data_IF_623033155396
#
_entry.id   IF_623033155396
#
_cell.length_a   1.000
_cell.length_b   1.000
_cell.length_c   1.000
_cell.angle_alpha   90.00
_cell.angle_beta   90.00
_cell.angle_gamma   90.00
#
_symmetry.space_group_name_H-M   'P 1'
#
loop_
_entity.id
_entity.type
_entity.pdbx_description
1 polymer ?
2 non-polymer ?
3 non-polymer ?
4 non-polymer ?
5 non-polymer ?
6 water ?
#
# COMPACT_ATOMS: atom_id res chain seq x y z
N UNK A 1 -4.38 -28.36 1.36
CA UNK A 1 -4.83 -27.21 2.20
C UNK A 1 -5.04 -25.95 1.38
N UNK A 2 -4.20 -25.76 0.36
CA UNK A 2 -4.31 -24.59 -0.51
C UNK A 2 -5.65 -24.58 -1.23
N UNK A 3 -5.98 -25.71 -1.85
CA UNK A 3 -7.24 -25.83 -2.57
C UNK A 3 -8.39 -25.73 -1.59
N UNK A 4 -8.12 -26.09 -0.34
CA UNK A 4 -9.12 -26.03 0.72
C UNK A 4 -9.33 -24.57 1.11
N UNK A 5 -8.25 -23.80 1.10
CA UNK A 5 -8.32 -22.39 1.44
C UNK A 5 -9.08 -21.65 0.34
N UNK A 6 -8.87 -22.05 -0.90
CA UNK A 6 -9.54 -21.43 -2.04
C UNK A 6 -11.04 -21.73 -2.00
N UNK A 7 -11.37 -22.97 -1.68
CA UNK A 7 -12.78 -23.38 -1.59
C UNK A 7 -13.49 -22.53 -0.55
N UNK A 8 -12.89 -22.45 0.64
CA UNK A 8 -13.45 -21.68 1.74
C UNK A 8 -13.63 -20.21 1.37
N UNK A 9 -12.62 -19.63 0.73
CA UNK A 9 -12.69 -18.23 0.34
C UNK A 9 -13.74 -17.99 -0.74
N UNK A 10 -13.71 -18.81 -1.77
CA UNK A 10 -14.64 -18.69 -2.89
C UNK A 10 -16.11 -18.81 -2.49
N UNK A 11 -16.39 -19.70 -1.54
CA UNK A 11 -17.77 -19.92 -1.10
C UNK A 11 -18.27 -18.98 0.00
N UNK A 12 -17.36 -18.23 0.63
CA UNK A 12 -17.75 -17.33 1.71
C UNK A 12 -18.49 -16.08 1.23
N UNK A 13 -19.33 -15.51 2.10
CA UNK A 13 -20.05 -14.29 1.74
C UNK A 13 -19.11 -13.12 2.08
N UNK A 14 -19.14 -12.08 1.26
CA UNK A 14 -18.27 -10.93 1.47
C UNK A 14 -19.00 -9.79 2.17
N UNK A 15 -18.64 -9.54 3.44
CA UNK A 15 -19.27 -8.46 4.22
C UNK A 15 -19.09 -7.11 3.56
N UNK A 16 -19.96 -6.16 3.89
CA UNK A 16 -19.89 -4.82 3.33
C UNK A 16 -18.60 -4.13 3.77
N UNK A 17 -18.24 -3.05 3.08
CA UNK A 17 -17.05 -2.30 3.41
C UNK A 17 -17.21 -1.70 4.82
N UNK A 18 -18.42 -1.21 5.11
CA UNK A 18 -18.71 -0.62 6.41
C UNK A 18 -18.44 -1.62 7.53
N UNK A 19 -18.94 -2.85 7.36
CA UNK A 19 -18.76 -3.90 8.36
C UNK A 19 -17.29 -4.31 8.52
N UNK A 20 -16.53 -4.28 7.43
CA UNK A 20 -15.12 -4.68 7.47
C UNK A 20 -14.20 -3.55 7.93
N UNK A 21 -14.77 -2.35 8.08
CA UNK A 21 -14.02 -1.17 8.55
C UNK A 21 -12.89 -0.74 7.61
N UNK A 22 -12.91 -1.20 6.37
CA UNK A 22 -11.84 -0.85 5.43
C UNK A 22 -11.89 0.59 4.92
N UNK A 23 -12.95 1.32 5.26
CA UNK A 23 -13.07 2.71 4.82
C UNK A 23 -12.39 3.65 5.82
N UNK A 24 -12.04 3.11 6.99
CA UNK A 24 -11.42 3.92 8.04
C UNK A 24 -9.91 4.04 7.91
N UNK A 25 -9.39 5.26 8.00
CA UNK A 25 -7.96 5.46 7.92
C UNK A 25 -7.23 4.80 9.11
N UNK A 26 -7.95 4.57 10.21
CA UNK A 26 -7.34 3.98 11.40
C UNK A 26 -7.41 2.45 11.45
N UNK A 27 -7.83 1.85 10.35
CA UNK A 27 -7.96 0.40 10.22
C UNK A 27 -6.72 -0.36 10.71
N UNK A 28 -6.98 -1.49 11.38
CA UNK A 28 -5.91 -2.35 11.88
C UNK A 28 -6.26 -3.79 11.51
N UNK A 29 -5.26 -4.61 11.26
CA UNK A 29 -5.51 -5.99 10.85
C UNK A 29 -5.14 -7.04 11.90
N UNK A 30 -4.61 -6.61 13.04
CA UNK A 30 -4.17 -7.55 14.08
C UNK A 30 -5.18 -8.63 14.50
N UNK A 31 -6.46 -8.29 14.50
CA UNK A 31 -7.50 -9.25 14.91
C UNK A 31 -8.02 -10.12 13.78
N UNK A 32 -7.53 -9.91 12.57
CA UNK A 32 -7.99 -10.65 11.40
C UNK A 32 -7.16 -11.86 11.02
N UNK A 33 -7.85 -12.93 10.58
CA UNK A 33 -7.19 -14.14 10.13
C UNK A 33 -6.86 -13.88 8.66
N UNK A 34 -6.01 -14.72 8.07
CA UNK A 34 -5.67 -14.53 6.66
C UNK A 34 -6.92 -14.56 5.81
N UNK A 35 -7.81 -15.50 6.08
CA UNK A 35 -9.05 -15.60 5.32
C UNK A 35 -9.82 -14.29 5.35
N UNK A 36 -9.86 -13.66 6.51
CA UNK A 36 -10.57 -12.40 6.63
C UNK A 36 -9.91 -11.28 5.83
N UNK A 37 -8.58 -11.28 5.74
CA UNK A 37 -7.92 -10.23 4.97
C UNK A 37 -8.22 -10.45 3.49
N UNK A 38 -8.37 -11.72 3.10
CA UNK A 38 -8.69 -12.04 1.70
C UNK A 38 -10.08 -11.47 1.41
N UNK A 39 -11.00 -11.62 2.36
CA UNK A 39 -12.37 -11.11 2.18
C UNK A 39 -12.38 -9.60 2.04
N UNK A 40 -11.60 -8.91 2.88
CA UNK A 40 -11.53 -7.46 2.78
C UNK A 40 -10.98 -7.08 1.40
N UNK A 41 -10.00 -7.84 0.93
CA UNK A 41 -9.41 -7.52 -0.38
C UNK A 41 -10.46 -7.64 -1.50
N UNK A 42 -11.32 -8.64 -1.42
CA UNK A 42 -12.37 -8.82 -2.42
C UNK A 42 -13.30 -7.61 -2.37
N UNK A 43 -13.65 -7.18 -1.16
CA UNK A 43 -14.54 -6.04 -1.01
C UNK A 43 -13.93 -4.77 -1.61
N UNK A 44 -12.62 -4.64 -1.50
CA UNK A 44 -11.93 -3.48 -2.06
C UNK A 44 -12.13 -3.47 -3.58
N UNK A 45 -11.86 -4.59 -4.24
CA UNK A 45 -12.04 -4.67 -5.69
C UNK A 45 -13.50 -4.41 -6.08
N UNK A 46 -14.41 -5.00 -5.31
CA UNK A 46 -15.84 -4.87 -5.56
C UNK A 46 -16.34 -3.44 -5.46
N UNK A 47 -16.09 -2.80 -4.32
CA UNK A 47 -16.54 -1.43 -4.09
C UNK A 47 -15.86 -0.36 -4.92
N UNK A 48 -14.74 -0.70 -5.56
CA UNK A 48 -14.08 0.26 -6.42
C UNK A 48 -14.59 0.01 -7.84
N UNK A 49 -15.60 -0.85 -7.95
CA UNK A 49 -16.24 -1.20 -9.21
C UNK A 49 -15.35 -1.95 -10.19
N UNK A 50 -14.23 -2.48 -9.70
CA UNK A 50 -13.27 -3.19 -10.53
C UNK A 50 -13.75 -4.57 -11.02
N UNK A 51 -14.45 -5.30 -10.17
CA UNK A 51 -14.96 -6.62 -10.54
C UNK A 51 -15.97 -6.48 -11.67
N UNK A 52 -16.82 -5.46 -11.56
CA UNK A 52 -17.86 -5.19 -12.54
C UNK A 52 -17.31 -4.63 -13.84
N UNK A 53 -16.62 -3.49 -13.75
CA UNK A 53 -16.09 -2.82 -14.93
C UNK A 53 -15.07 -3.63 -15.73
N UNK A 54 -14.45 -4.63 -15.12
CA UNK A 54 -13.47 -5.42 -15.85
C UNK A 54 -13.79 -6.90 -15.92
N UNK A 55 -15.06 -7.21 -15.66
CA UNK A 55 -15.57 -8.58 -15.72
C UNK A 55 -14.69 -9.64 -15.08
N UNK A 56 -14.37 -9.46 -13.80
CA UNK A 56 -13.53 -10.43 -13.10
C UNK A 56 -14.37 -11.58 -12.57
N UNK A 57 -13.96 -12.81 -12.86
CA UNK A 57 -14.67 -13.98 -12.35
C UNK A 57 -14.29 -14.15 -10.90
N UNK A 58 -15.28 -14.43 -10.06
CA UNK A 58 -15.06 -14.60 -8.62
C UNK A 58 -13.94 -15.59 -8.32
N UNK A 59 -14.01 -16.76 -8.93
CA UNK A 59 -13.03 -17.82 -8.75
C UNK A 59 -11.60 -17.37 -9.05
N UNK A 60 -11.45 -16.58 -10.10
CA UNK A 60 -10.14 -16.10 -10.52
C UNK A 60 -9.58 -15.06 -9.54
N UNK A 61 -10.40 -14.08 -9.15
CA UNK A 61 -9.96 -13.06 -8.21
C UNK A 61 -9.52 -13.72 -6.91
N UNK A 62 -10.31 -14.68 -6.44
CA UNK A 62 -9.97 -15.39 -5.21
C UNK A 62 -8.63 -16.09 -5.31
N UNK A 63 -8.41 -16.79 -6.42
CA UNK A 63 -7.15 -17.50 -6.62
C UNK A 63 -5.99 -16.50 -6.69
N UNK A 64 -6.21 -15.39 -7.38
CA UNK A 64 -5.17 -14.37 -7.50
C UNK A 64 -4.78 -13.83 -6.12
N UNK A 65 -5.78 -13.48 -5.32
CA UNK A 65 -5.51 -12.96 -3.98
C UNK A 65 -4.68 -13.93 -3.15
N UNK A 66 -5.07 -15.21 -3.18
CA UNK A 66 -4.35 -16.22 -2.43
C UNK A 66 -2.93 -16.43 -2.96
N UNK A 67 -2.73 -16.29 -4.27
CA UNK A 67 -1.39 -16.44 -4.83
C UNK A 67 -0.53 -15.27 -4.36
N UNK A 68 -1.11 -14.08 -4.35
CA UNK A 68 -0.37 -12.91 -3.91
C UNK A 68 0.03 -13.11 -2.45
N UNK A 69 -0.95 -13.47 -1.61
CA UNK A 69 -0.67 -13.70 -0.20
C UNK A 69 0.41 -14.76 0.00
N UNK A 70 0.28 -15.86 -0.72
CA UNK A 70 1.24 -16.95 -0.61
C UNK A 70 2.66 -16.55 -0.99
N UNK A 71 2.79 -15.57 -1.88
CA UNK A 71 4.12 -15.15 -2.31
C UNK A 71 4.85 -14.12 -1.45
N UNK A 72 4.31 -13.84 -0.26
CA UNK A 72 4.99 -12.96 0.69
C UNK A 72 5.55 -13.95 1.71
N UNK A 73 6.61 -13.58 2.40
CA UNK A 73 7.20 -14.48 3.39
C UNK A 73 6.74 -14.15 4.81
N UNK A 74 6.09 -15.12 5.45
CA UNK A 74 5.58 -14.94 6.80
C UNK A 74 6.70 -14.83 7.83
N UNK A 75 7.88 -15.33 7.46
CA UNK A 75 9.04 -15.28 8.36
C UNK A 75 9.70 -13.90 8.38
N UNK A 76 9.23 -13.00 7.53
CA UNK A 76 9.77 -11.64 7.52
C UNK A 76 8.85 -10.86 8.45
N UNK A 77 9.43 -10.23 9.48
CA UNK A 77 8.65 -9.50 10.48
C UNK A 77 7.69 -8.42 9.99
N UNK A 78 8.16 -7.53 9.14
CA UNK A 78 7.28 -6.46 8.64
C UNK A 78 6.91 -6.49 7.16
N UNK A 79 7.88 -6.67 6.27
CA UNK A 79 7.57 -6.68 4.85
C UNK A 79 6.98 -8.03 4.44
N UNK A 80 5.72 -8.21 4.78
CA UNK A 80 5.00 -9.44 4.49
C UNK A 80 3.59 -9.13 4.00
N UNK A 81 2.77 -10.15 3.84
CA UNK A 81 1.42 -9.96 3.35
C UNK A 81 0.60 -8.92 4.13
N UNK A 82 0.70 -8.92 5.45
CA UNK A 82 -0.08 -7.94 6.22
C UNK A 82 0.31 -6.51 5.86
N UNK A 83 1.59 -6.28 5.57
CA UNK A 83 2.01 -4.95 5.17
C UNK A 83 1.39 -4.58 3.82
N UNK A 84 1.45 -5.50 2.86
CA UNK A 84 0.88 -5.26 1.53
C UNK A 84 -0.62 -5.05 1.66
N UNK A 85 -1.26 -5.89 2.46
CA UNK A 85 -2.69 -5.80 2.69
C UNK A 85 -3.07 -4.44 3.25
N UNK A 86 -2.33 -3.99 4.26
CA UNK A 86 -2.59 -2.69 4.87
C UNK A 86 -2.34 -1.54 3.89
N UNK A 87 -1.32 -1.68 3.04
CA UNK A 87 -1.02 -0.65 2.06
C UNK A 87 -2.20 -0.51 1.11
N UNK A 88 -2.78 -1.64 0.71
CA UNK A 88 -3.94 -1.63 -0.19
C UNK A 88 -5.17 -1.06 0.51
N UNK A 89 -5.33 -1.35 1.79
CA UNK A 89 -6.48 -0.83 2.53
C UNK A 89 -6.37 0.69 2.60
N UNK A 90 -5.17 1.20 2.82
CA UNK A 90 -5.00 2.65 2.88
C UNK A 90 -5.31 3.28 1.51
N UNK A 91 -4.96 2.59 0.44
CA UNK A 91 -5.25 3.09 -0.91
C UNK A 91 -6.77 3.16 -1.04
N UNK A 92 -7.44 2.08 -0.64
CA UNK A 92 -8.89 2.02 -0.71
C UNK A 92 -9.50 3.17 0.09
N UNK A 93 -9.01 3.37 1.31
CA UNK A 93 -9.51 4.44 2.18
C UNK A 93 -9.26 5.82 1.60
N UNK A 94 -8.06 6.04 1.03
CA UNK A 94 -7.74 7.33 0.43
C UNK A 94 -8.67 7.59 -0.76
N UNK A 95 -8.96 6.55 -1.52
CA UNK A 95 -9.84 6.66 -2.68
C UNK A 95 -11.29 6.95 -2.29
N UNK A 96 -11.77 6.28 -1.25
CA UNK A 96 -13.14 6.46 -0.78
C UNK A 96 -13.26 7.63 0.19
N UNK A 97 -12.88 7.41 1.45
CA UNK A 97 -12.95 8.45 2.47
C UNK A 97 -12.12 9.67 2.08
N UNK A 98 -10.99 9.43 1.42
CA UNK A 98 -10.13 10.52 1.00
C UNK A 98 -10.62 11.20 -0.26
N UNK A 99 -11.68 10.64 -0.84
CA UNK A 99 -12.30 11.17 -2.06
C UNK A 99 -11.36 11.34 -3.25
N UNK A 100 -10.32 10.54 -3.33
CA UNK A 100 -9.38 10.64 -4.44
C UNK A 100 -9.86 9.86 -5.65
N UNK A 101 -10.77 8.91 -5.44
CA UNK A 101 -11.32 8.09 -6.51
C UNK A 101 -11.78 8.89 -7.73
N UNK A 102 -12.54 9.95 -7.49
CA UNK A 102 -13.07 10.79 -8.56
C UNK A 102 -12.00 11.51 -9.38
N UNK A 103 -10.80 11.64 -8.81
CA UNK A 103 -9.71 12.32 -9.48
C UNK A 103 -8.92 11.40 -10.42
N UNK A 104 -9.29 10.12 -10.47
CA UNK A 104 -8.58 9.15 -11.31
C UNK A 104 -9.48 8.32 -12.22
N UNK A 105 -8.89 7.70 -13.23
CA UNK A 105 -9.64 6.86 -14.15
C UNK A 105 -9.73 5.46 -13.56
N UNK A 106 -10.60 4.63 -14.14
CA UNK A 106 -10.76 3.27 -13.66
C UNK A 106 -9.51 2.42 -13.83
N UNK A 107 -8.78 2.61 -14.92
CA UNK A 107 -7.55 1.85 -15.14
C UNK A 107 -6.51 2.21 -14.11
N UNK A 108 -6.43 3.50 -13.78
CA UNK A 108 -5.47 3.97 -12.78
C UNK A 108 -5.80 3.38 -11.41
N UNK A 109 -7.09 3.32 -11.09
CA UNK A 109 -7.56 2.77 -9.81
C UNK A 109 -7.27 1.27 -9.73
N UNK A 110 -7.48 0.60 -10.86
CA UNK A 110 -7.24 -0.83 -10.97
C UNK A 110 -5.75 -1.12 -10.74
N UNK A 111 -4.90 -0.32 -11.38
CA UNK A 111 -3.45 -0.49 -11.28
C UNK A 111 -2.93 -0.18 -9.87
N UNK A 112 -3.47 0.88 -9.27
CA UNK A 112 -3.08 1.29 -7.93
C UNK A 112 -3.37 0.21 -6.89
N UNK A 113 -4.56 -0.38 -6.97
CA UNK A 113 -4.94 -1.44 -6.03
C UNK A 113 -4.05 -2.67 -6.20
N UNK A 114 -3.84 -3.08 -7.44
CA UNK A 114 -2.99 -4.25 -7.71
C UNK A 114 -1.55 -3.99 -7.27
N UNK A 115 -1.05 -2.80 -7.54
CA UNK A 115 0.31 -2.41 -7.18
C UNK A 115 0.46 -2.44 -5.66
N UNK A 116 -0.44 -1.74 -4.98
CA UNK A 116 -0.40 -1.69 -3.52
C UNK A 116 -0.25 -3.10 -2.93
N UNK A 117 -1.10 -4.01 -3.37
CA UNK A 117 -1.09 -5.40 -2.89
C UNK A 117 0.15 -6.19 -3.30
N UNK A 118 0.70 -5.87 -4.47
CA UNK A 118 1.86 -6.60 -5.00
C UNK A 118 3.22 -5.92 -4.80
N UNK A 119 3.23 -4.69 -4.32
CA UNK A 119 4.50 -3.94 -4.23
C UNK A 119 5.71 -4.46 -3.47
N UNK A 120 5.53 -5.42 -2.57
CA UNK A 120 6.67 -5.97 -1.84
C UNK A 120 6.81 -7.49 -2.00
N UNK A 121 6.15 -8.05 -3.00
CA UNK A 121 6.20 -9.49 -3.24
C UNK A 121 7.59 -10.13 -3.15
N UNK A 122 7.66 -11.24 -2.42
CA UNK A 122 8.88 -12.03 -2.22
C UNK A 122 9.99 -11.31 -1.45
N UNK A 123 9.61 -10.25 -0.72
CA UNK A 123 10.57 -9.48 0.08
C UNK A 123 11.18 -10.46 1.09
N UNK A 124 12.50 -10.43 1.26
CA UNK A 124 13.15 -11.35 2.19
C UNK A 124 13.70 -10.70 3.46
N UNK A 125 13.32 -9.45 3.71
CA UNK A 125 13.81 -8.77 4.90
C UNK A 125 14.89 -7.77 4.52
N UNK A 126 14.85 -6.59 5.14
CA UNK A 126 15.82 -5.54 4.85
C UNK A 126 17.27 -5.98 5.03
N UNK A 127 17.52 -6.83 6.02
CA UNK A 127 18.89 -7.29 6.27
C UNK A 127 19.33 -8.43 5.36
N UNK A 128 18.37 -9.12 4.75
CA UNK A 128 18.71 -10.23 3.86
C UNK A 128 18.62 -9.83 2.39
N UNK A 129 19.11 -8.63 2.08
CA UNK A 129 19.10 -8.14 0.71
C UNK A 129 20.17 -8.86 -0.11
N UNK A 130 20.06 -10.19 -0.17
CA UNK A 130 20.98 -11.03 -0.91
C UNK A 130 20.65 -10.99 -2.41
N UNK A 131 21.66 -10.76 -3.23
CA UNK A 131 21.46 -10.68 -4.68
C UNK A 131 22.02 -11.84 -5.49
N UNK A 132 21.12 -12.66 -6.04
CA UNK A 132 21.48 -13.81 -6.87
C UNK A 132 22.43 -14.76 -6.17
N UNK A 143 20.59 3.88 -8.71
CA UNK A 143 20.43 2.60 -7.95
C UNK A 143 19.39 1.73 -8.64
N UNK A 144 18.83 2.24 -9.73
CA UNK A 144 17.82 1.55 -10.53
C UNK A 144 16.85 0.68 -9.75
N UNK A 145 16.70 0.95 -8.44
CA UNK A 145 15.80 0.20 -7.57
C UNK A 145 15.64 -1.26 -7.97
N UNK A 146 16.69 -2.05 -7.75
CA UNK A 146 16.68 -3.46 -8.09
C UNK A 146 15.58 -4.26 -7.37
N UNK A 147 15.34 -3.95 -6.10
CA UNK A 147 14.32 -4.65 -5.32
C UNK A 147 12.92 -4.47 -5.91
N UNK A 148 12.55 -3.24 -6.19
CA UNK A 148 11.24 -2.94 -6.75
C UNK A 148 11.04 -3.63 -8.11
N UNK A 149 12.11 -3.78 -8.88
CA UNK A 149 12.00 -4.44 -10.16
C UNK A 149 11.65 -5.90 -9.92
N UNK A 150 12.23 -6.48 -8.87
CA UNK A 150 11.94 -7.87 -8.52
C UNK A 150 10.48 -8.00 -8.07
N UNK A 151 10.02 -7.04 -7.28
CA UNK A 151 8.63 -7.10 -6.83
C UNK A 151 7.71 -7.07 -8.03
N UNK A 152 7.96 -6.18 -8.98
CA UNK A 152 7.11 -6.12 -10.16
C UNK A 152 7.13 -7.43 -10.93
N UNK A 153 8.32 -7.99 -11.14
CA UNK A 153 8.43 -9.25 -11.86
C UNK A 153 7.54 -10.30 -11.24
N UNK A 154 7.55 -10.38 -9.90
CA UNK A 154 6.71 -11.35 -9.19
C UNK A 154 5.25 -11.04 -9.45
N UNK A 155 4.89 -9.76 -9.41
CA UNK A 155 3.52 -9.32 -9.65
C UNK A 155 3.04 -9.81 -11.02
N UNK A 156 3.84 -9.53 -12.05
CA UNK A 156 3.51 -9.92 -13.43
C UNK A 156 3.36 -11.44 -13.55
N UNK A 157 4.28 -12.17 -12.94
CA UNK A 157 4.24 -13.64 -12.98
C UNK A 157 2.91 -14.15 -12.44
N UNK A 158 2.44 -13.57 -11.33
CA UNK A 158 1.19 -14.01 -10.74
C UNK A 158 0.01 -13.63 -11.63
N UNK A 159 0.05 -12.43 -12.18
CA UNK A 159 -1.02 -11.96 -13.07
C UNK A 159 -1.14 -12.84 -14.32
N UNK A 160 -0.05 -13.49 -14.71
CA UNK A 160 -0.04 -14.34 -15.90
C UNK A 160 -0.21 -15.82 -15.60
N UNK A 161 -0.34 -16.17 -14.32
CA UNK A 161 -0.50 -17.56 -13.92
C UNK A 161 -1.88 -18.08 -14.28
N UNK A 162 -1.98 -19.35 -14.72
CA UNK A 162 -3.27 -19.92 -15.09
C UNK A 162 -4.28 -19.87 -13.94
N UNK A 163 -5.48 -19.41 -14.25
CA UNK A 163 -6.52 -19.32 -13.24
C UNK A 163 -6.44 -18.08 -12.37
N UNK A 164 -5.37 -17.30 -12.51
CA UNK A 164 -5.15 -16.09 -11.73
C UNK A 164 -5.22 -14.82 -12.55
N UNK A 165 -5.60 -14.91 -13.81
CA UNK A 165 -5.63 -13.75 -14.68
C UNK A 165 -6.78 -12.77 -14.53
N UNK A 166 -6.73 -11.96 -13.47
CA UNK A 166 -7.80 -11.00 -13.21
C UNK A 166 -7.91 -9.87 -14.21
N UNK A 167 -6.93 -9.74 -15.12
CA UNK A 167 -6.96 -8.68 -16.12
C UNK A 167 -7.36 -9.23 -17.51
N UNK A 168 -7.86 -10.46 -17.55
CA UNK A 168 -8.25 -11.08 -18.82
C UNK A 168 -9.39 -10.33 -19.50
N UNK A 169 -10.18 -9.60 -18.73
CA UNK A 169 -11.30 -8.85 -19.27
C UNK A 169 -10.95 -7.54 -19.95
N UNK A 170 -9.71 -7.09 -19.77
CA UNK A 170 -9.27 -5.85 -20.39
C UNK A 170 -8.90 -6.10 -21.84
N UNK A 171 -9.04 -5.08 -22.68
CA UNK A 171 -8.64 -5.21 -24.08
C UNK A 171 -7.12 -5.13 -24.02
N UNK A 172 -6.43 -5.50 -25.11
CA UNK A 172 -4.98 -5.45 -25.11
C UNK A 172 -4.47 -4.04 -24.82
N UNK A 173 -5.14 -3.03 -25.38
CA UNK A 173 -4.73 -1.65 -25.13
C UNK A 173 -4.90 -1.26 -23.66
N UNK A 174 -6.01 -1.66 -23.06
CA UNK A 174 -6.25 -1.38 -21.66
C UNK A 174 -5.19 -2.10 -20.83
N UNK A 175 -4.91 -3.34 -21.25
CA UNK A 175 -3.93 -4.18 -20.57
C UNK A 175 -2.54 -3.58 -20.54
N UNK A 176 -2.03 -3.14 -21.70
CA UNK A 176 -0.70 -2.55 -21.73
C UNK A 176 -0.63 -1.28 -20.90
N UNK A 177 -1.70 -0.48 -20.94
CA UNK A 177 -1.75 0.75 -20.18
C UNK A 177 -1.74 0.46 -18.69
N UNK A 178 -2.49 -0.57 -18.28
CA UNK A 178 -2.56 -0.94 -16.87
C UNK A 178 -1.23 -1.51 -16.37
N UNK A 179 -0.59 -2.38 -17.14
CA UNK A 179 0.70 -2.93 -16.73
C UNK A 179 1.74 -1.83 -16.53
N UNK A 180 1.71 -0.82 -17.41
CA UNK A 180 2.66 0.28 -17.31
C UNK A 180 2.45 1.07 -16.02
N UNK A 181 1.20 1.35 -15.70
CA UNK A 181 0.88 2.09 -14.49
C UNK A 181 1.24 1.26 -13.27
N UNK A 182 0.98 -0.05 -13.34
CA UNK A 182 1.32 -0.94 -12.23
C UNK A 182 2.83 -0.95 -12.01
N UNK A 183 3.58 -1.00 -13.10
CA UNK A 183 5.04 -1.03 -13.00
C UNK A 183 5.58 0.26 -12.38
N UNK A 184 5.10 1.40 -12.83
CA UNK A 184 5.55 2.69 -12.29
C UNK A 184 5.17 2.79 -10.81
N UNK A 185 3.94 2.37 -10.50
CA UNK A 185 3.45 2.42 -9.12
C UNK A 185 4.35 1.62 -8.19
N UNK A 186 4.71 0.40 -8.58
CA UNK A 186 5.57 -0.41 -7.74
C UNK A 186 6.98 0.20 -7.67
N UNK A 187 7.50 0.67 -8.80
CA UNK A 187 8.83 1.28 -8.81
C UNK A 187 8.86 2.50 -7.89
N UNK A 188 7.75 3.22 -7.85
CA UNK A 188 7.63 4.41 -7.01
C UNK A 188 7.78 4.14 -5.51
N UNK A 189 7.54 2.89 -5.09
CA UNK A 189 7.67 2.55 -3.68
C UNK A 189 9.13 2.49 -3.21
N UNK A 190 10.05 2.75 -4.14
CA UNK A 190 11.47 2.80 -3.82
C UNK A 190 11.67 4.20 -3.23
N UNK A 191 11.96 4.28 -1.94
CA UNK A 191 12.12 5.57 -1.29
C UNK A 191 13.13 6.50 -1.96
N UNK A 192 14.10 5.94 -2.67
CA UNK A 192 15.08 6.76 -3.38
C UNK A 192 14.37 7.56 -4.46
N UNK A 193 13.40 6.94 -5.14
CA UNK A 193 12.66 7.63 -6.19
C UNK A 193 11.74 8.68 -5.61
N UNK A 194 11.17 8.39 -4.43
CA UNK A 194 10.29 9.34 -3.77
C UNK A 194 11.09 10.61 -3.42
N UNK A 195 12.23 10.41 -2.78
CA UNK A 195 13.10 11.51 -2.38
C UNK A 195 13.53 12.34 -3.59
N UNK A 196 13.79 11.65 -4.69
CA UNK A 196 14.23 12.30 -5.93
C UNK A 196 13.12 13.09 -6.64
N UNK A 197 11.87 12.66 -6.50
CA UNK A 197 10.77 13.33 -7.19
C UNK A 197 9.84 14.20 -6.36
N UNK A 198 9.89 14.09 -5.04
CA UNK A 198 8.99 14.85 -4.19
C UNK A 198 9.11 16.37 -4.32
N UNK A 199 10.33 16.86 -4.50
CA UNK A 199 10.54 18.30 -4.64
C UNK A 199 9.62 18.94 -5.66
N UNK A 200 9.56 18.35 -6.85
CA UNK A 200 8.70 18.87 -7.90
C UNK A 200 7.24 18.89 -7.47
N UNK A 201 6.84 17.84 -6.76
CA UNK A 201 5.46 17.72 -6.28
C UNK A 201 5.18 18.79 -5.24
N UNK A 202 6.10 18.95 -4.30
CA UNK A 202 5.95 19.95 -3.25
C UNK A 202 5.95 21.35 -3.85
N UNK A 203 6.87 21.58 -4.78
CA UNK A 203 6.97 22.88 -5.44
C UNK A 203 5.69 23.25 -6.20
N UNK A 204 5.09 22.27 -6.88
CA UNK A 204 3.86 22.51 -7.62
C UNK A 204 2.71 22.88 -6.69
N UNK A 205 2.58 22.16 -5.58
CA UNK A 205 1.52 22.41 -4.61
C UNK A 205 1.75 23.78 -3.96
N UNK A 206 3.01 24.06 -3.68
CA UNK A 206 3.42 25.32 -3.06
C UNK A 206 2.96 26.52 -3.88
N UNK A 207 3.27 26.50 -5.17
CA UNK A 207 2.90 27.59 -6.08
C UNK A 207 1.48 27.44 -6.61
N UNK A 208 0.74 26.48 -6.05
CA UNK A 208 -0.64 26.24 -6.48
C UNK A 208 -0.71 26.03 -7.99
N UNK A 209 0.24 25.29 -8.53
CA UNK A 209 0.28 25.03 -9.97
C UNK A 209 0.02 23.55 -10.28
N UNK A 210 -0.32 22.78 -9.24
CA UNK A 210 -0.59 21.36 -9.41
C UNK A 210 -1.82 21.13 -10.29
N UNK A 211 -1.64 20.34 -11.34
CA UNK A 211 -2.72 20.05 -12.27
C UNK A 211 -2.70 18.57 -12.68
N UNK A 212 -3.73 17.84 -12.25
CA UNK A 212 -3.84 16.42 -12.56
C UNK A 212 -4.12 16.14 -14.03
N UNK A 213 -4.59 17.15 -14.74
CA UNK A 213 -4.89 17.02 -16.15
C UNK A 213 -3.60 16.85 -16.93
N UNK A 214 -2.50 17.36 -16.36
CA UNK A 214 -1.19 17.24 -16.97
C UNK A 214 -0.71 15.81 -16.74
N UNK A 215 -0.49 15.06 -17.83
CA UNK A 215 -0.03 13.66 -17.73
C UNK A 215 1.18 13.46 -16.81
N UNK A 216 2.16 14.35 -16.91
CA UNK A 216 3.35 14.23 -16.07
C UNK A 216 3.01 14.39 -14.59
N UNK A 217 2.12 15.31 -14.28
CA UNK A 217 1.72 15.55 -12.90
C UNK A 217 0.80 14.46 -12.38
N UNK A 218 0.03 13.84 -13.27
CA UNK A 218 -0.86 12.75 -12.89
C UNK A 218 0.00 11.57 -12.45
N UNK A 219 1.02 11.27 -13.24
CA UNK A 219 1.93 10.18 -12.96
C UNK A 219 2.71 10.47 -11.68
N UNK A 220 3.12 11.72 -11.51
CA UNK A 220 3.86 12.11 -10.32
C UNK A 220 2.97 11.92 -9.09
N UNK A 221 1.69 12.28 -9.23
CA UNK A 221 0.75 12.13 -8.13
C UNK A 221 0.56 10.66 -7.75
N UNK A 222 0.43 9.80 -8.76
CA UNK A 222 0.25 8.37 -8.50
C UNK A 222 1.43 7.81 -7.71
N UNK A 223 2.62 8.31 -8.01
CA UNK A 223 3.82 7.86 -7.30
C UNK A 223 3.79 8.29 -5.85
N UNK A 224 3.43 9.56 -5.62
CA UNK A 224 3.38 10.10 -4.27
C UNK A 224 2.31 9.38 -3.43
N UNK A 225 1.19 9.07 -4.06
CA UNK A 225 0.09 8.37 -3.40
C UNK A 225 0.53 6.97 -2.97
N UNK A 226 1.28 6.30 -3.84
CA UNK A 226 1.77 4.96 -3.51
C UNK A 226 2.65 5.04 -2.27
N UNK A 227 3.53 6.05 -2.23
CA UNK A 227 4.41 6.20 -1.08
C UNK A 227 3.59 6.47 0.17
N UNK A 228 2.58 7.33 0.05
CA UNK A 228 1.74 7.67 1.19
C UNK A 228 1.08 6.43 1.79
N UNK A 229 0.58 5.54 0.94
CA UNK A 229 -0.07 4.32 1.42
C UNK A 229 0.95 3.35 1.97
N UNK A 230 2.09 3.27 1.31
CA UNK A 230 3.19 2.38 1.70
C UNK A 230 3.68 2.67 3.13
N UNK A 231 3.80 3.95 3.46
CA UNK A 231 4.29 4.35 4.78
C UNK A 231 3.20 4.60 5.83
N UNK A 232 1.93 4.43 5.43
CA UNK A 232 0.80 4.72 6.31
C UNK A 232 0.73 4.09 7.70
N UNK A 233 1.59 3.14 8.01
CA UNK A 233 1.58 2.55 9.35
C UNK A 233 1.94 3.69 10.34
N UNK A 234 2.74 4.63 9.86
CA UNK A 234 3.18 5.77 10.67
C UNK A 234 2.03 6.73 11.02
N UNK A 235 0.86 6.51 10.44
CA UNK A 235 -0.29 7.38 10.69
C UNK A 235 -1.36 6.79 11.60
N UNK A 236 -1.23 5.51 11.94
CA UNK A 236 -2.22 4.81 12.76
C UNK A 236 -2.31 5.28 14.22
N UNK A 237 -3.43 4.94 14.90
CA UNK A 237 -3.61 5.33 16.30
C UNK A 237 -2.39 4.83 17.08
N UNK A 238 -1.91 5.65 18.02
CA UNK A 238 -0.74 5.33 18.82
C UNK A 238 -0.49 3.86 19.17
N UNK A 239 -1.48 3.18 19.80
CA UNK A 239 -1.28 1.77 20.16
C UNK A 239 -0.93 0.89 18.97
N UNK A 240 -1.58 1.16 17.83
CA UNK A 240 -1.34 0.39 16.61
C UNK A 240 0.05 0.73 16.06
N UNK A 241 0.33 2.02 15.91
CA UNK A 241 1.63 2.47 15.42
C UNK A 241 2.80 1.90 16.23
N UNK A 242 2.67 1.85 17.55
CA UNK A 242 3.72 1.28 18.40
C UNK A 242 4.02 -0.17 18.04
N UNK A 243 2.95 -0.93 17.81
CA UNK A 243 3.08 -2.33 17.44
C UNK A 243 3.76 -2.47 16.08
N UNK A 244 3.33 -1.64 15.13
CA UNK A 244 3.91 -1.68 13.79
C UNK A 244 5.38 -1.28 13.85
N UNK A 245 5.70 -0.28 14.65
CA UNK A 245 7.08 0.16 14.81
C UNK A 245 7.90 -0.97 15.42
N UNK A 246 7.26 -1.73 16.30
CA UNK A 246 7.91 -2.88 16.95
C UNK A 246 8.26 -3.93 15.89
N UNK A 247 7.38 -4.11 14.92
CA UNK A 247 7.63 -5.09 13.84
C UNK A 247 8.77 -4.62 12.95
N UNK A 248 8.76 -3.34 12.60
CA UNK A 248 9.81 -2.79 11.75
C UNK A 248 11.16 -2.93 12.46
N UNK A 249 11.17 -2.57 13.75
CA UNK A 249 12.38 -2.67 14.55
C UNK A 249 12.91 -4.10 14.55
N UNK A 250 12.01 -5.06 14.71
CA UNK A 250 12.39 -6.47 14.73
C UNK A 250 13.09 -6.87 13.43
N UNK A 251 12.49 -6.51 12.30
CA UNK A 251 13.08 -6.84 11.00
C UNK A 251 14.42 -6.13 10.79
N UNK A 252 14.45 -4.84 11.08
CA UNK A 252 15.67 -4.04 10.91
C UNK A 252 16.82 -4.42 11.84
N UNK A 253 16.53 -4.60 13.12
CA UNK A 253 17.56 -4.94 14.10
C UNK A 253 17.66 -6.44 14.35
N UNK A 254 16.64 -7.02 14.96
CA UNK A 254 16.61 -8.45 15.28
C UNK A 254 16.75 -9.32 14.03
N UNK A 255 17.02 -8.69 12.90
CA UNK A 255 17.17 -9.41 11.63
C UNK A 255 16.12 -10.50 11.47
N UNK A 256 14.86 -10.14 11.65
CA UNK A 256 13.79 -11.10 11.52
C UNK A 256 12.94 -10.83 10.29
N UNK A 274 19.87 1.76 24.39
CA UNK A 274 20.08 1.40 22.96
C UNK A 274 18.79 0.97 22.28
N UNK A 275 18.53 -0.34 22.27
CA UNK A 275 17.34 -0.92 21.66
C UNK A 275 16.23 0.09 21.34
N UNK A 276 15.21 0.16 22.19
CA UNK A 276 14.13 1.11 21.95
C UNK A 276 14.44 2.41 22.68
N UNK A 277 15.69 2.55 23.10
CA UNK A 277 16.14 3.75 23.80
C UNK A 277 16.56 4.75 22.74
N UNK A 278 16.59 4.27 21.50
CA UNK A 278 16.99 5.09 20.35
C UNK A 278 15.85 5.11 19.33
N UNK A 279 14.95 4.15 19.43
CA UNK A 279 13.82 4.06 18.51
C UNK A 279 13.00 5.35 18.46
N UNK A 280 12.65 5.92 19.63
CA UNK A 280 11.87 7.16 19.62
C UNK A 280 12.44 8.25 18.73
N UNK A 281 13.71 8.59 18.97
CA UNK A 281 14.37 9.63 18.18
C UNK A 281 14.44 9.29 16.70
N UNK A 282 14.64 8.03 16.38
CA UNK A 282 14.72 7.58 14.98
C UNK A 282 13.34 7.70 14.33
N UNK A 283 12.30 7.43 15.11
CA UNK A 283 10.94 7.52 14.60
C UNK A 283 10.64 8.98 14.27
N UNK A 284 11.06 9.87 15.16
CA UNK A 284 10.84 11.30 14.95
C UNK A 284 11.65 11.71 13.72
N UNK A 285 12.86 11.18 13.62
CA UNK A 285 13.72 11.49 12.48
C UNK A 285 13.07 11.08 11.17
N UNK A 286 12.48 9.88 11.17
CA UNK A 286 11.81 9.35 9.99
C UNK A 286 10.59 10.21 9.64
N UNK A 287 9.78 10.52 10.66
CA UNK A 287 8.59 11.34 10.44
C UNK A 287 8.93 12.69 9.83
N UNK A 288 9.89 13.40 10.41
CA UNK A 288 10.28 14.70 9.90
C UNK A 288 10.90 14.65 8.50
N UNK A 289 11.81 13.71 8.30
CA UNK A 289 12.51 13.61 7.02
C UNK A 289 11.71 13.08 5.84
N UNK A 290 10.83 12.12 6.09
CA UNK A 290 10.07 11.50 5.01
C UNK A 290 8.55 11.65 5.00
N UNK A 291 7.92 11.48 6.16
CA UNK A 291 6.48 11.51 6.25
C UNK A 291 5.67 12.80 6.30
N UNK A 292 5.95 13.68 7.26
CA UNK A 292 5.16 14.91 7.39
C UNK A 292 4.86 15.68 6.11
N UNK A 293 5.90 16.05 5.38
CA UNK A 293 5.73 16.80 4.14
C UNK A 293 4.77 16.11 3.17
N UNK A 294 4.96 14.81 2.99
CA UNK A 294 4.11 14.04 2.10
C UNK A 294 2.63 14.08 2.48
N UNK A 295 2.32 13.79 3.74
CA UNK A 295 0.92 13.80 4.16
C UNK A 295 0.36 15.22 4.16
N UNK A 296 1.21 16.22 4.37
CA UNK A 296 0.76 17.62 4.33
C UNK A 296 0.40 17.95 2.87
N UNK A 297 1.24 17.52 1.94
CA UNK A 297 1.01 17.76 0.51
C UNK A 297 -0.26 17.06 0.06
N UNK A 298 -0.43 15.81 0.49
CA UNK A 298 -1.59 15.01 0.13
C UNK A 298 -2.89 15.69 0.56
N UNK A 299 -2.85 16.29 1.75
CA UNK A 299 -4.01 16.98 2.30
C UNK A 299 -4.38 18.19 1.46
N UNK A 300 -3.39 18.84 0.85
CA UNK A 300 -3.64 19.99 -0.01
C UNK A 300 -4.40 19.53 -1.25
N UNK A 301 -3.97 18.41 -1.81
CA UNK A 301 -4.61 17.84 -2.99
C UNK A 301 -6.03 17.41 -2.66
N UNK A 302 -6.23 16.94 -1.43
CA UNK A 302 -7.54 16.50 -0.98
C UNK A 302 -7.65 16.64 0.53
N UNK A 303 -8.40 17.65 0.96
CA UNK A 303 -8.58 17.92 2.39
C UNK A 303 -9.05 16.69 3.17
N UNK A 304 -9.81 15.82 2.52
CA UNK A 304 -10.34 14.61 3.16
C UNK A 304 -9.29 13.58 3.57
N UNK A 305 -8.04 13.79 3.15
CA UNK A 305 -6.97 12.87 3.51
C UNK A 305 -6.28 13.38 4.79
N UNK A 306 -6.82 14.46 5.36
CA UNK A 306 -6.26 15.04 6.58
C UNK A 306 -5.97 14.06 7.71
N UNK A 307 -6.88 13.08 7.94
CA UNK A 307 -6.64 12.11 9.02
C UNK A 307 -5.29 11.41 8.97
N UNK A 308 -4.73 11.22 7.77
CA UNK A 308 -3.42 10.58 7.65
C UNK A 308 -2.39 11.53 8.27
N UNK A 309 -2.48 12.80 7.91
CA UNK A 309 -1.58 13.82 8.42
C UNK A 309 -1.76 14.00 9.93
N UNK A 310 -3.01 13.96 10.37
CA UNK A 310 -3.35 14.13 11.78
C UNK A 310 -2.73 12.99 12.59
N UNK A 311 -2.90 11.77 12.10
CA UNK A 311 -2.35 10.61 12.78
C UNK A 311 -0.84 10.65 12.84
N UNK A 312 -0.22 11.10 11.75
CA UNK A 312 1.24 11.18 11.69
C UNK A 312 1.75 12.22 12.71
N UNK A 313 1.03 13.33 12.84
CA UNK A 313 1.42 14.37 13.80
C UNK A 313 1.29 13.87 15.24
N UNK A 314 0.21 13.16 15.54
CA UNK A 314 -0.03 12.65 16.89
C UNK A 314 1.03 11.63 17.28
N UNK A 315 1.50 10.84 16.31
CA UNK A 315 2.53 9.86 16.61
C UNK A 315 3.88 10.56 16.83
N UNK A 316 4.13 11.64 16.10
CA UNK A 316 5.40 12.36 16.29
C UNK A 316 5.47 12.88 17.73
N UNK A 317 4.39 13.51 18.18
CA UNK A 317 4.32 14.05 19.54
C UNK A 317 4.60 12.95 20.55
N UNK A 318 3.96 11.81 20.37
CA UNK A 318 4.15 10.66 21.27
C UNK A 318 5.58 10.16 21.30
N UNK A 319 6.18 9.99 20.13
CA UNK A 319 7.55 9.50 20.03
C UNK A 319 8.53 10.52 20.60
N UNK A 320 8.24 11.80 20.38
CA UNK A 320 9.10 12.88 20.87
C UNK A 320 9.11 12.90 22.39
N UNK A 321 7.94 12.78 23.00
CA UNK A 321 7.83 12.77 24.46
C UNK A 321 8.71 11.65 25.00
N UNK A 322 8.66 10.47 24.38
CA UNK A 322 9.48 9.35 24.81
C UNK A 322 10.96 9.63 24.60
N UNK A 323 11.30 10.24 23.47
CA UNK A 323 12.68 10.57 23.15
C UNK A 323 13.28 11.46 24.23
N UNK A 324 12.45 12.33 24.81
CA UNK A 324 12.90 13.24 25.86
C UNK A 324 12.90 12.51 27.20
N UNK A 325 12.69 11.20 27.14
CA UNK A 325 12.65 10.34 28.33
C UNK A 325 11.39 10.61 29.16
N UNK A 326 10.44 9.69 29.09
CA UNK A 326 9.21 9.83 29.86
C UNK A 326 9.25 8.98 31.13
#
# INVERSE_FOLDING_TARGET
>A
EETRELQSLAAAVVPSAQTLKITDFSFSDFELSDLETALCTIRMFTDLNLVQNFQMKHEVLCRWILSVKKNYRKNVAYHNWRHAFNTAQCMFAALKAGKIQNKLTDLEILALLIAALSHDLDHRGVNNSYIQRSEHPLAQLYCHSIMEHHHFDQCLMILNSPGNQILSGLSIEEYKTTLKIIKQAILATDLALYIKRRGEFFELIRKNQFNLEDPHQKELFLAMLMTACDLSAITKPWPIQQRIAELVATEFFDQGDRERKELNIEPTDLMNREKKNKIPSMQVGFIDAICLQLYEALTHVSEDCFPLLDGCRKNRQKWQALAEQQ
#
